data_IF_025861976635
#
_entry.id   IF_025861976635
#
_cell.length_a   1.000
_cell.length_b   1.000
_cell.length_c   1.000
_cell.angle_alpha   90.00
_cell.angle_beta   90.00
_cell.angle_gamma   90.00
#
_symmetry.space_group_name_H-M   'P 1'
#
loop_
_entity.id
_entity.type
_entity.pdbx_description
1 polymer ?
#
# COMPACT_ATOMS: atom_id res chain seq x y z
N UNK A 1 16.81 10.13 -2.81
CA UNK A 1 17.88 8.46 -2.51
C UNK A 1 17.26 7.47 -2.47
N UNK A 2 17.34 7.46 -1.36
CA UNK A 2 16.63 6.11 -0.44
C UNK A 2 15.30 6.34 -1.04
N UNK A 3 14.66 6.81 -1.18
CA UNK A 3 13.19 6.59 -0.99
C UNK A 3 12.79 6.32 -2.46
N UNK A 4 13.33 7.45 -2.76
CA UNK A 4 12.80 7.18 -4.19
C UNK A 4 13.54 5.39 -5.17
N UNK A 5 13.94 4.81 -4.82
CA UNK A 5 14.62 3.91 -4.91
C UNK A 5 14.19 2.70 -4.05
N UNK A 6 13.71 2.79 -2.96
CA UNK A 6 12.68 1.97 -2.17
C UNK A 6 10.86 2.21 -3.34
N UNK A 7 10.56 3.59 -3.16
CA UNK A 7 9.41 3.02 -4.24
C UNK A 7 9.46 2.10 -5.70
N UNK A 8 10.51 2.65 -6.48
CA UNK A 8 11.01 2.10 -7.25
C UNK A 8 10.97 0.56 -7.38
N UNK A 9 11.44 0.04 -5.71
CA UNK A 9 11.76 -1.55 -5.60
C UNK A 9 10.16 -1.80 -5.48
N UNK A 10 9.44 -0.76 -4.55
CA UNK A 10 8.08 -1.60 -4.34
C UNK A 10 7.44 -1.56 -5.81
N UNK A 11 7.57 -0.70 -6.70
CA UNK A 11 6.49 -0.79 -8.12
C UNK A 11 7.22 -1.89 -8.33
N UNK A 12 8.43 -2.24 -8.52
CA UNK A 12 9.36 -3.16 -9.37
C UNK A 12 8.43 -5.31 -9.22
N UNK A 13 7.61 -5.49 -8.27
CA UNK A 13 7.27 -6.40 -7.46
C UNK A 13 5.92 -6.28 -8.06
N UNK A 14 5.10 -4.98 -7.70
CA UNK A 14 3.51 -5.19 -7.98
C UNK A 14 2.83 -6.13 -8.85
N UNK A 15 3.77 -5.84 -9.90
CA UNK A 15 3.31 -6.99 -11.22
C UNK A 15 3.38 -8.81 -10.47
N UNK A 16 3.89 -9.27 -9.53
CA UNK A 16 3.84 -10.57 -8.49
C UNK A 16 2.99 -10.52 -7.83
N UNK A 17 2.94 -9.28 -6.92
CA UNK A 17 1.60 -9.26 -5.97
C UNK A 17 0.12 -8.77 -6.51
N UNK A 18 0.30 -8.38 -7.91
CA UNK A 18 -1.26 -8.44 -8.76
C UNK A 18 -1.51 -9.81 -9.08
N UNK A 19 -0.46 -10.50 -9.27
CA UNK A 19 -0.55 -12.40 -9.83
C UNK A 19 -1.04 -12.84 -8.79
N UNK A 20 -0.61 -12.83 -7.60
CA UNK A 20 -1.09 -13.84 -5.84
C UNK A 20 -2.15 -13.08 -6.09
N UNK A 21 -2.77 -11.42 -5.88
CA UNK A 21 -4.20 -10.99 -5.33
C UNK A 21 -5.18 -12.02 -6.48
N UNK A 22 -4.87 -11.52 -7.84
CA UNK A 22 -5.62 -12.60 -8.26
C UNK A 22 -5.70 -13.66 -8.46
N UNK A 23 -5.22 -14.38 -7.94
CA UNK A 23 -4.70 -15.97 -8.14
C UNK A 23 -5.37 -16.46 -6.52
N UNK A 24 -6.32 -15.61 -6.01
CA UNK A 24 -6.11 -15.76 -4.46
C UNK A 24 -4.74 -16.55 -3.46
N UNK A 25 -3.73 -16.47 -4.02
CA UNK A 25 -2.97 -16.90 -3.76
C UNK A 25 -1.80 -15.89 -2.24
N UNK A 26 -2.91 -15.18 -1.54
CA UNK A 26 -2.69 -14.29 -0.11
C UNK A 26 -2.88 -15.58 0.90
N UNK A 27 -1.98 -14.89 1.94
CA UNK A 27 -2.01 -16.34 3.27
C UNK A 27 -3.18 -16.16 3.48
N UNK A 28 -4.54 -17.56 3.88
CA UNK A 28 -5.68 -17.45 4.68
C UNK A 28 -6.27 -15.92 5.42
N UNK A 29 -7.33 -15.60 5.04
CA UNK A 29 -8.19 -14.18 5.21
C UNK A 29 -6.87 -13.08 5.38
N UNK A 30 -5.96 -13.55 4.81
CA UNK A 30 -4.95 -12.53 4.33
C UNK A 30 -5.75 -11.21 3.58
N UNK A 31 -4.92 -9.86 3.30
CA UNK A 31 -5.37 -8.81 3.04
C UNK A 31 -4.13 -7.99 2.26
N UNK A 32 -4.38 -7.53 1.13
CA UNK A 32 -3.64 -6.60 0.44
C UNK A 32 -3.54 -4.90 0.86
N UNK A 33 -2.83 -4.50 1.43
CA UNK A 33 -2.94 -2.95 1.49
C UNK A 33 -1.57 -2.26 0.87
N UNK A 34 -1.80 -1.38 0.25
CA UNK A 34 -0.82 0.15 -0.77
C UNK A 34 -1.18 0.98 -0.27
N UNK A 35 -0.08 1.89 0.05
CA UNK A 35 0.26 3.36 0.12
C UNK A 35 0.32 3.82 -1.44
N UNK A 36 -0.48 4.59 -1.28
CA UNK A 36 -0.22 5.49 -2.49
C UNK A 36 -0.34 7.11 -2.52
N UNK A 37 0.19 7.99 -3.53
CA UNK A 37 1.07 9.04 -3.42
C UNK A 37 -0.36 10.23 -4.01
N UNK A 38 -0.90 10.86 -3.64
CA UNK A 38 -1.93 11.78 -3.65
C UNK A 38 -1.52 13.18 -3.79
N UNK A 39 -1.48 13.50 -4.78
CA UNK A 39 -0.97 14.96 -4.94
C UNK A 39 -1.94 16.69 -4.05
N UNK A 40 -0.88 17.16 -3.02
CA UNK A 40 -1.81 18.31 -2.38
C UNK A 40 -0.57 19.52 -3.09
N UNK A 41 -1.43 20.59 -2.79
CA UNK A 41 -0.95 22.07 -3.01
C UNK A 41 -0.01 22.04 -2.79
N UNK A 42 0.73 21.70 -1.57
CA UNK A 42 1.94 22.05 -0.52
C UNK A 42 2.46 20.76 -0.98
N UNK A 43 2.52 19.63 -1.35
CA UNK A 43 3.00 18.48 -1.52
C UNK A 43 2.24 17.06 -1.83
N UNK A 44 2.61 16.48 -1.13
CA UNK A 44 1.81 15.19 -1.56
C UNK A 44 1.63 14.32 -0.09
N UNK A 45 0.39 13.65 0.04
CA UNK A 45 -0.31 12.41 1.48
C UNK A 45 0.00 11.14 0.82
N UNK A 46 0.57 10.51 1.51
CA UNK A 46 0.46 9.03 1.15
C UNK A 46 -0.84 8.02 2.04
N UNK A 47 -1.80 7.83 1.62
CA UNK A 47 -2.58 7.43 2.65
C UNK A 47 -2.15 5.68 2.45
N UNK A 48 -2.92 4.94 3.19
CA UNK A 48 -2.80 3.26 2.72
C UNK A 48 -4.52 3.31 2.71
N UNK A 49 -4.26 2.17 1.64
CA UNK A 49 -5.88 2.07 1.27
C UNK A 49 -5.99 -0.14 1.39
N UNK A 50 -6.48 -0.39 1.77
CA UNK A 50 -7.10 -1.86 1.71
C UNK A 50 -7.44 -2.25 -0.12
N UNK A 51 -6.87 -3.19 -0.49
CA UNK A 51 -7.86 -3.68 -2.12
C UNK A 51 -8.67 -4.25 -1.77
N UNK A 52 -9.23 -4.24 -2.76
CA UNK A 52 -10.78 -4.95 -3.04
C UNK A 52 -10.83 -5.36 -4.07
N UNK A 53 -10.03 -4.84 -5.33
CA UNK A 53 -10.24 -5.11 -6.48
C UNK A 53 -8.72 -4.55 -7.58
N UNK A 54 -8.10 -5.80 -8.66
CA UNK A 54 -7.27 -5.43 -9.09
C UNK A 54 -7.36 -5.77 -10.71
N UNK A 55 -8.53 -5.69 -10.89
CA UNK A 55 -8.76 -6.67 -12.60
C UNK A 55 -8.14 -6.20 -14.02
N UNK A 56 -7.71 -4.48 -13.47
CA UNK A 56 -6.50 -3.71 -14.76
C UNK A 56 -5.69 -3.83 -14.56
N UNK A 57 -4.68 -3.75 -14.42
CA UNK A 57 -3.31 -3.76 -14.29
C UNK A 57 -2.70 -2.46 -13.93
N UNK A 58 -3.27 -1.42 -14.55
CA UNK A 58 -3.24 -0.04 -14.32
C UNK A 58 -3.72 0.66 -12.83
N UNK A 59 -5.08 -0.20 -12.43
CA UNK A 59 -5.94 0.49 -11.80
C UNK A 59 -6.05 -0.51 -10.77
N UNK A 60 -6.48 0.27 -9.41
CA UNK A 60 -7.15 -0.71 -8.00
C UNK A 60 -8.25 -0.03 -7.59
N UNK A 61 -9.02 -1.19 -7.18
CA UNK A 61 -10.03 -0.51 -6.05
C UNK A 61 -10.17 -0.74 -4.95
N UNK A 62 -10.45 -0.14 -4.06
CA UNK A 62 -10.17 0.03 -2.29
C UNK A 62 -10.94 0.69 -1.53
N UNK A 63 -10.52 0.76 0.03
CA UNK A 63 -10.82 1.51 0.52
C UNK A 63 -9.96 2.29 1.47
N UNK A 64 -10.38 3.25 1.71
CA UNK A 64 -9.13 4.21 2.30
C UNK A 64 -9.03 3.55 3.62
N UNK A 65 -7.60 3.32 4.29
CA UNK A 65 -7.46 3.31 5.65
C UNK A 65 -7.28 4.49 6.67
N UNK A 66 -6.80 5.53 6.14
CA UNK A 66 -7.13 6.88 6.28
C UNK A 66 -7.98 7.93 5.80
N UNK A 67 -8.31 9.17 6.78
CA UNK A 67 -8.78 10.16 6.20
C UNK A 67 -7.47 11.15 5.65
N UNK A 68 -7.72 11.95 5.07
CA UNK A 68 -6.79 12.52 4.13
C UNK A 68 -6.80 13.71 5.34
N UNK A 69 -5.54 14.11 5.47
CA UNK A 69 -5.18 15.47 6.51
C UNK A 69 -5.41 16.79 5.59
N UNK A 70 -5.09 16.95 4.57
CA UNK A 70 -5.19 18.31 3.78
C UNK A 70 -6.28 18.26 3.24
N UNK A 71 -7.04 20.01 3.68
CA UNK A 71 -8.75 19.84 3.41
C UNK A 71 -9.03 19.36 1.39
N UNK A 72 -7.84 20.10 0.45
CA UNK A 72 -8.20 19.75 -0.89
C UNK A 72 -8.42 18.06 -1.02
N UNK A 73 -7.77 17.11 -0.12
CA UNK A 73 -8.57 15.46 -0.36
C UNK A 73 -9.04 15.09 0.97
N UNK A 74 -9.65 16.27 1.55
CA UNK A 74 -11.21 15.67 2.44
C UNK A 74 -11.99 14.51 2.31
N UNK A 75 -12.67 14.24 0.61
CA UNK A 75 -13.14 13.38 0.52
C UNK A 75 -12.09 12.28 0.58
N UNK A 76 -10.97 12.02 0.73
CA UNK A 76 -10.50 10.72 1.28
C UNK A 76 -10.71 10.41 2.88
N UNK A 77 -11.82 9.63 2.69
CA UNK A 77 -12.20 9.26 4.35
C UNK A 77 -11.73 7.94 4.35
N UNK A 78 -11.48 7.49 6.07
CA UNK A 78 -10.97 6.15 6.16
C UNK A 78 -12.78 5.28 5.61
N UNK A 79 -12.44 4.40 5.17
CA UNK A 79 -13.75 3.28 4.58
C UNK A 79 -14.49 3.81 3.09
N UNK A 80 -14.01 4.80 3.02
CA UNK A 80 -14.74 5.60 1.39
C UNK A 80 -13.72 4.52 0.45
N UNK A 81 -14.66 4.27 -0.89
CA UNK A 81 -14.58 3.76 -2.10
C UNK A 81 -13.21 4.41 -2.12
N UNK A 82 -12.36 3.99 -2.82
CA UNK A 82 -10.89 4.55 -3.58
C UNK A 82 -10.47 3.81 -4.74
N UNK A 83 -10.67 4.53 -5.87
CA UNK A 83 -9.65 4.14 -7.13
C UNK A 83 -8.36 4.45 -7.54
N UNK A 84 -7.03 3.69 -7.15
CA UNK A 84 -5.92 4.20 -6.99
C UNK A 84 -4.89 3.77 -8.52
N UNK A 85 -4.14 4.58 -8.98
CA UNK A 85 -2.94 4.08 -10.51
C UNK A 85 -2.21 3.17 -9.31
N UNK A 86 -2.01 2.22 -10.34
CA UNK A 86 -0.56 1.16 -10.15
C UNK A 86 0.55 2.10 -10.31
N UNK A 87 0.72 3.59 -11.14
CA UNK A 87 1.53 4.29 -11.03
C UNK A 87 1.79 5.38 -9.70
N UNK A 88 0.74 5.43 -9.24
CA UNK A 88 0.69 6.09 -7.94
C UNK A 88 1.36 5.52 -6.86
N UNK A 89 1.17 3.97 -6.76
CA UNK A 89 1.58 3.14 -5.60
C UNK A 89 2.72 3.63 -5.04
N UNK A 90 3.18 3.95 -3.90
CA UNK A 90 4.63 3.90 -3.25
C UNK A 90 4.81 2.78 -2.45
N UNK A 91 4.15 2.02 -1.60
CA UNK A 91 4.65 0.77 -1.07
C UNK A 91 3.01 -0.30 -0.76
N UNK A 92 3.27 -1.17 -0.59
CA UNK A 92 2.54 -2.41 -0.12
C UNK A 92 2.95 -3.13 0.73
N UNK A 93 1.89 -3.77 1.47
CA UNK A 93 1.95 -5.25 2.47
C UNK A 93 1.08 -6.22 2.33
N UNK A 94 1.25 -7.33 2.53
CA UNK A 94 0.28 -8.28 2.68
C UNK A 94 0.22 -8.45 4.19
N UNK A 95 -1.09 -8.08 5.16
CA UNK A 95 -1.32 -8.30 6.24
C UNK A 95 -2.15 -9.95 6.16
N UNK A 96 -1.72 -10.63 7.42
CA UNK A 96 -2.34 -11.94 7.96
C UNK A 96 -3.56 -11.45 8.38
N UNK A 97 -4.35 -12.76 9.04
CA UNK A 97 -5.66 -12.94 9.88
C UNK A 97 -5.21 -12.55 10.92
N UNK A 98 -4.11 -12.18 11.75
CA UNK A 98 -3.57 -11.86 12.83
C UNK A 98 -3.42 -10.40 13.42
N UNK A 99 -3.27 -9.25 11.54
CA UNK A 99 -3.36 -8.07 11.48
C UNK A 99 -1.52 -8.19 11.20
N UNK A 100 -0.84 -8.94 11.23
CA UNK A 100 0.24 -8.66 10.81
C UNK A 100 1.08 -8.78 9.44
N UNK A 101 2.16 -7.80 9.54
CA UNK A 101 2.74 -7.90 8.34
C UNK A 101 3.67 -8.71 7.83
N UNK A 102 3.28 -10.08 7.03
CA UNK A 102 3.72 -11.21 6.43
C UNK A 102 4.87 -10.81 5.15
N UNK A 103 4.21 -9.70 4.68
CA UNK A 103 4.79 -9.27 3.31
C UNK A 103 5.42 -8.28 3.16
N UNK A 104 5.99 -7.04 2.43
CA UNK A 104 6.55 -5.72 2.22
C UNK A 104 7.18 -5.10 1.68
N UNK A 105 7.29 -4.46 0.96
CA UNK A 105 8.12 -3.76 -0.19
C UNK A 105 8.90 -3.09 0.87
N UNK A 106 8.84 -2.28 1.33
CA UNK A 106 9.34 -1.35 2.41
C UNK A 106 8.87 -1.83 3.67
N UNK A 107 7.76 -1.83 4.10
CA UNK A 107 6.71 -1.91 5.76
C UNK A 107 7.94 -2.76 6.17
N UNK A 108 8.31 -3.66 6.14
CA UNK A 108 9.28 -5.01 6.95
C UNK A 108 10.69 -4.55 7.37
N UNK A 109 11.26 -2.87 6.67
CA UNK A 109 12.59 -2.32 6.83
C UNK A 109 12.30 -1.77 7.70
N UNK A 110 11.18 -1.03 8.04
CA UNK A 110 11.17 0.03 9.34
C UNK A 110 10.86 -1.03 10.82
N UNK A 111 11.16 -2.63 10.81
CA UNK A 111 11.05 -3.18 12.19
C UNK A 111 12.19 -3.97 11.51
N UNK A 112 13.50 -3.53 11.38
CA UNK A 112 14.56 -4.37 12.09
C UNK A 112 14.46 -4.04 13.36
N UNK A 113 14.56 -5.74 14.13
CA UNK A 113 14.82 -5.68 15.49
C UNK A 113 15.95 -4.46 15.84
N UNK A 114 15.65 -3.49 16.71
CA UNK A 114 16.22 -2.92 17.68
C UNK A 114 17.72 -4.46 18.07
N UNK A 115 18.84 -3.94 17.14
CA UNK A 115 20.05 -4.91 17.62
C UNK A 115 19.92 -4.65 19.83
N UNK A 116 19.10 -5.48 20.58
CA UNK A 116 19.41 -5.97 21.91
C UNK A 116 20.68 -6.39 21.90
N UNK A 117 21.82 -5.42 21.69
CA UNK A 117 23.30 -5.93 22.11
C UNK A 117 23.04 -6.41 23.39
N UNK A 118 23.54 -7.58 23.67
CA UNK A 118 23.86 -7.95 25.08
C UNK A 118 25.14 -7.48 25.75
#
# INVERSE_FOLDING_TARGET
MARDQAVFAARSRLVDVRRRFLGRDLPPLGTLIVRHQVAVPDGAEWPWALVSSWQHATLLGGRSLNDGAHPSVAHIRMGRPLRIRSADVVDWAIIDARGEIVEGAWTRRLRAPADTTA
#
